data_IF_255997543014
#
_entry.id   IF_255997543014
#
_cell.length_a   1.000
_cell.length_b   1.000
_cell.length_c   1.000
_cell.angle_alpha   90.00
_cell.angle_beta   90.00
_cell.angle_gamma   90.00
#
_symmetry.space_group_name_H-M   'P 1'
#
loop_
_entity.id
_entity.type
_entity.pdbx_description
1 polymer ?
#
# COMPACT_ATOMS: atom_id res chain seq x y z
N UNK A 1 4.51 -56.76 10.11
CA UNK A 1 4.39 -55.93 10.97
C UNK A 1 5.74 -54.68 10.56
N UNK A 2 4.73 -54.14 9.97
CA UNK A 2 5.54 -52.12 9.51
C UNK A 2 7.36 -52.29 9.24
N UNK A 3 7.53 -51.26 8.19
CA UNK A 3 7.14 -50.21 7.12
C UNK A 3 8.39 -49.20 6.99
N UNK A 4 8.81 -49.36 6.04
CA UNK A 4 9.34 -47.95 4.97
C UNK A 4 9.91 -47.00 5.66
N UNK A 5 10.95 -46.18 5.47
CA UNK A 5 11.43 -44.84 4.08
C UNK A 5 13.28 -45.29 4.68
N UNK A 6 13.50 -45.09 2.82
CA UNK A 6 13.67 -44.18 1.84
C UNK A 6 14.15 -43.43 2.29
N UNK A 7 15.39 -42.30 2.06
CA UNK A 7 15.48 -41.98 0.55
C UNK A 7 16.58 -40.97 0.54
N UNK A 8 17.89 -41.28 -0.44
CA UNK A 8 19.13 -40.81 -0.47
C UNK A 8 19.65 -39.11 -0.56
N UNK A 9 20.81 -38.89 -0.30
CA UNK A 9 21.28 -37.68 -0.57
C UNK A 9 21.32 -36.92 -1.79
N UNK A 10 21.47 -35.90 -1.69
CA UNK A 10 22.04 -34.66 -3.00
C UNK A 10 22.35 -33.52 -2.52
N UNK A 11 23.27 -33.00 -2.51
CA UNK A 11 23.62 -31.32 -2.34
C UNK A 11 23.28 -30.57 -3.47
N UNK A 12 22.77 -29.82 -3.66
CA UNK A 12 22.62 -28.20 -4.31
C UNK A 12 21.50 -27.04 -3.58
N UNK A 13 21.61 -26.26 -3.68
CA UNK A 13 22.36 -25.03 -3.59
C UNK A 13 22.08 -23.96 -2.66
N UNK A 14 23.40 -23.12 -1.63
CA UNK A 14 23.02 -22.11 -1.06
C UNK A 14 22.40 -21.16 -1.80
N UNK A 15 21.52 -20.46 -2.18
CA UNK A 15 21.38 -19.28 -2.92
C UNK A 15 19.91 -19.43 -3.88
N UNK A 16 18.70 -19.87 -3.13
CA UNK A 16 17.84 -19.80 -3.78
C UNK A 16 16.06 -19.75 -2.81
N UNK A 17 16.44 -19.34 -1.58
CA UNK A 17 15.32 -19.13 -1.04
C UNK A 17 15.38 -17.64 0.12
N UNK A 18 15.41 -16.61 -0.82
CA UNK A 18 14.95 -15.75 0.32
C UNK A 18 13.53 -15.84 0.41
N UNK A 19 13.27 -16.02 1.60
CA UNK A 19 12.11 -16.05 2.20
C UNK A 19 11.30 -14.77 1.98
N UNK A 20 11.08 -14.17 1.54
CA UNK A 20 10.59 -12.74 1.22
C UNK A 20 9.29 -13.45 1.81
N UNK A 21 9.07 -13.36 3.21
CA UNK A 21 7.24 -13.12 3.92
C UNK A 21 7.83 -12.40 4.98
N UNK A 22 8.19 -10.92 5.40
CA UNK A 22 8.50 -10.59 6.20
C UNK A 22 7.69 -10.73 7.72
N UNK A 23 7.88 -11.05 8.87
CA UNK A 23 6.82 -10.88 10.04
C UNK A 23 7.04 -9.57 10.70
N UNK A 24 7.45 -8.32 9.70
CA UNK A 24 7.16 -7.55 10.68
C UNK A 24 5.71 -7.79 11.44
N UNK A 25 5.59 -8.17 12.88
CA UNK A 25 4.62 -8.42 13.67
C UNK A 25 3.12 -8.11 13.29
N UNK A 26 2.23 -9.67 13.21
CA UNK A 26 1.08 -9.37 12.67
C UNK A 26 0.09 -8.65 13.35
N UNK A 27 0.52 -7.46 14.53
CA UNK A 27 0.23 -6.37 15.25
C UNK A 27 0.37 -5.31 14.71
N UNK A 28 1.23 -4.77 13.58
CA UNK A 28 1.43 -3.43 13.22
C UNK A 28 0.41 -3.43 11.63
N UNK A 29 -0.88 -3.02 11.33
CA UNK A 29 -1.67 -3.32 10.68
C UNK A 29 -0.83 -2.18 9.58
N UNK A 30 -0.93 -3.07 8.33
CA UNK A 30 -0.21 -2.82 7.04
C UNK A 30 -0.24 -1.56 6.54
N UNK A 31 -1.70 -0.46 6.64
CA UNK A 31 -2.41 0.58 6.47
C UNK A 31 -2.80 1.33 7.83
N UNK A 32 -2.90 2.93 7.42
CA UNK A 32 -3.27 2.96 9.20
C UNK A 32 -4.34 3.14 9.52
N UNK A 33 -4.99 2.64 10.97
CA UNK A 33 -5.86 3.16 11.23
C UNK A 33 -7.04 3.81 11.35
N UNK A 34 -8.42 3.78 11.38
CA UNK A 34 -8.66 4.80 12.00
C UNK A 34 -8.91 5.76 12.81
N UNK A 35 -8.24 7.32 12.44
CA UNK A 35 -8.10 8.53 13.20
C UNK A 35 -6.27 8.37 13.92
N UNK A 36 -6.07 7.79 13.15
CA UNK A 36 -4.44 7.09 13.40
C UNK A 36 -3.69 8.05 12.41
N UNK A 37 -2.50 8.69 12.34
CA UNK A 37 -1.84 8.82 11.55
C UNK A 37 -1.62 8.41 10.32
N UNK A 38 -0.74 8.84 8.95
CA UNK A 38 -0.50 8.39 7.94
C UNK A 38 0.80 7.58 7.99
N UNK A 39 0.90 6.31 7.19
CA UNK A 39 2.05 5.11 7.42
C UNK A 39 2.19 5.07 6.24
N UNK A 40 3.66 5.26 5.74
CA UNK A 40 4.45 5.22 4.35
C UNK A 40 5.45 4.41 4.64
N UNK A 41 4.96 3.25 4.38
CA UNK A 41 6.38 2.13 4.52
C UNK A 41 7.18 2.06 3.42
N UNK A 42 8.78 2.59 3.08
CA UNK A 42 9.51 2.79 2.51
C UNK A 42 10.48 1.52 2.80
N UNK A 43 11.01 1.13 1.35
CA UNK A 43 12.38 0.10 1.69
C UNK A 43 11.79 -1.62 1.52
N UNK A 44 10.54 -1.60 0.90
CA UNK A 44 9.88 -2.83 0.24
C UNK A 44 10.42 -3.37 -0.84
N UNK A 45 10.32 -4.89 -1.01
CA UNK A 45 10.09 -5.35 -2.45
C UNK A 45 8.81 -5.20 -3.05
N UNK A 46 8.56 -4.37 -3.64
CA UNK A 46 6.88 -4.43 -4.25
C UNK A 46 6.60 -5.62 -5.27
N UNK A 47 5.50 -6.27 -5.03
CA UNK A 47 5.15 -7.35 -5.69
C UNK A 47 4.96 -6.84 -7.47
N UNK A 48 5.03 -7.98 -8.73
CA UNK A 48 4.77 -7.15 -9.71
C UNK A 48 3.78 -8.15 -10.26
N UNK A 49 2.88 -7.22 -11.48
CA UNK A 49 2.10 -7.79 -11.75
C UNK A 49 2.88 -8.98 -12.66
N UNK A 50 1.40 -9.60 -13.65
CA UNK A 50 1.93 -10.51 -14.74
C UNK A 50 2.76 -9.87 -15.94
N UNK A 51 3.01 -8.50 -15.78
CA UNK A 51 3.77 -7.77 -16.82
C UNK A 51 5.26 -7.18 -16.38
N UNK A 52 5.42 -7.34 -14.70
CA UNK A 52 6.56 -6.89 -14.38
C UNK A 52 6.46 -5.32 -13.83
N UNK A 53 5.07 -5.09 -13.56
CA UNK A 53 4.98 -3.27 -13.29
C UNK A 53 4.19 -3.79 -11.54
N UNK A 54 4.88 -3.03 -11.13
CA UNK A 54 4.72 -2.79 -9.60
C UNK A 54 4.07 -1.30 -8.87
N UNK A 55 3.78 -1.06 -7.79
CA UNK A 55 4.25 -0.23 -7.34
C UNK A 55 5.09 0.44 -7.03
N UNK A 56 5.65 2.08 -6.92
CA UNK A 56 6.89 2.56 -7.08
C UNK A 56 6.67 3.63 -6.00
N UNK A 57 7.66 3.81 -5.03
CA UNK A 57 7.74 4.49 -3.88
C UNK A 57 7.55 6.13 -4.13
N UNK A 58 8.31 5.98 -4.89
CA UNK A 58 8.29 7.37 -5.69
C UNK A 58 7.09 8.60 -5.57
N UNK A 59 6.00 7.39 -5.36
CA UNK A 59 4.56 7.87 -5.87
C UNK A 59 4.28 8.56 -4.00
N UNK A 60 4.90 8.09 -3.59
CA UNK A 60 4.46 8.93 -1.61
C UNK A 60 4.97 10.11 -1.97
N UNK A 61 6.22 10.61 -2.78
CA UNK A 61 7.00 12.26 -3.16
C UNK A 61 5.67 12.86 -3.36
N UNK A 62 5.40 12.09 -4.77
CA UNK A 62 3.66 13.31 -5.42
C UNK A 62 2.65 12.99 -4.32
N UNK A 63 2.39 12.10 -3.79
CA UNK A 63 1.10 11.83 -3.29
C UNK A 63 1.33 11.54 -1.90
N UNK A 64 1.32 12.95 -0.89
CA UNK A 64 1.45 12.54 0.48
C UNK A 64 0.56 11.51 1.39
N UNK A 65 -0.63 11.93 0.59
CA UNK A 65 -1.75 11.07 1.56
C UNK A 65 -1.81 9.67 1.21
N UNK A 66 -0.92 9.23 0.09
CA UNK A 66 -1.09 7.72 -0.36
C UNK A 66 -0.24 6.96 0.71
N UNK A 67 -1.11 5.69 0.63
CA UNK A 67 -0.72 4.48 1.57
C UNK A 67 -0.72 3.40 0.72
N UNK A 68 0.20 2.35 0.97
CA UNK A 68 0.52 1.48 0.60
C UNK A 68 0.35 -0.35 1.25
N UNK A 69 -0.72 -0.69 0.80
CA UNK A 69 -0.83 -2.31 1.75
C UNK A 69 0.03 -3.27 1.03
N UNK A 70 1.21 -4.10 1.43
CA UNK A 70 1.85 -5.16 0.92
C UNK A 70 0.69 -6.19 0.72
N UNK A 71 0.39 -6.55 2.14
CA UNK A 71 -0.83 -7.55 2.13
C UNK A 71 -1.78 -7.90 1.08
N UNK A 72 -2.33 -6.86 0.23
CA UNK A 72 -3.24 -6.65 -1.13
C UNK A 72 -2.65 -6.60 -2.02
N UNK A 73 -1.40 -5.77 -1.61
CA UNK A 73 -0.75 -4.99 -3.54
C UNK A 73 -1.51 -4.28 -3.85
N UNK A 74 -1.75 -3.12 -2.89
CA UNK A 74 -3.01 -2.47 -3.59
C UNK A 74 -2.67 -0.95 -2.68
N UNK A 75 -2.83 0.32 -3.09
CA UNK A 75 -2.80 1.74 -2.67
C UNK A 75 -3.90 2.03 -2.17
N UNK A 76 -4.10 3.04 -1.21
CA UNK A 76 -5.51 3.56 -0.30
C UNK A 76 -5.23 5.05 -0.13
N UNK A 77 -5.85 6.22 -0.21
CA UNK A 77 -6.14 7.38 0.18
C UNK A 77 -6.16 7.11 1.37
N UNK A 78 -5.30 7.75 2.53
CA UNK A 78 -5.83 8.36 3.50
C UNK A 78 -7.03 9.16 4.15
N UNK A 79 -6.99 10.07 3.89
CA UNK A 79 -7.83 11.35 4.09
C UNK A 79 -9.34 10.61 3.35
N UNK A 80 -9.26 9.80 2.32
CA UNK A 80 -10.33 9.57 1.60
C UNK A 80 -10.93 8.30 2.84
N UNK A 81 -9.99 7.42 3.03
CA UNK A 81 -10.63 6.76 4.10
C UNK A 81 -11.15 7.31 5.43
N UNK A 82 -10.40 8.20 5.94
CA UNK A 82 -10.88 8.81 7.27
C UNK A 82 -11.92 9.42 7.35
N UNK A 83 -12.40 10.32 6.27
CA UNK A 83 -13.25 11.85 6.27
C UNK A 83 -14.56 11.40 4.92
N UNK A 84 -14.59 10.59 4.30
CA UNK A 84 -15.80 10.38 3.51
C UNK A 84 -16.79 9.06 4.19
N UNK A 85 -18.14 10.03 4.07
CA UNK A 85 -18.87 9.18 5.00
C UNK A 85 -19.78 7.76 4.08
N UNK A 86 -20.12 6.60 4.96
CA UNK A 86 -20.38 5.75 4.02
C UNK A 86 -21.54 5.72 3.36
N UNK A 87 -21.60 5.54 1.62
CA UNK A 87 -21.98 6.12 0.88
C UNK A 87 -21.76 6.78 -0.31
N UNK A 88 -20.39 7.32 -0.23
CA UNK A 88 -19.24 7.60 -1.28
C UNK A 88 -19.42 6.53 -2.53
N UNK A 89 -19.55 6.68 -3.69
CA UNK A 89 -19.13 5.52 -4.81
C UNK A 89 -17.58 5.11 -4.69
N UNK A 90 -17.38 6.10 -4.43
CA UNK A 90 -15.69 5.94 -4.48
C UNK A 90 -14.91 4.49 -3.42
N UNK A 91 -14.89 3.57 -4.38
CA UNK A 91 -14.52 2.04 -3.08
C UNK A 91 -12.93 1.91 -3.44
N UNK A 92 -12.78 2.23 -4.63
CA UNK A 92 -11.41 2.05 -5.01
C UNK A 92 -9.88 2.39 -4.09
N UNK A 93 -10.31 4.12 -3.50
CA UNK A 93 -9.25 4.48 -3.34
C UNK A 93 -8.98 4.30 -1.20
N UNK A 94 -10.64 3.49 -1.09
CA UNK A 94 -10.88 2.93 0.62
C UNK A 94 -11.25 1.85 0.73
N UNK A 95 -11.90 0.89 0.55
CA UNK A 95 -12.38 -0.07 0.88
C UNK A 95 -11.55 -1.24 0.21
N UNK A 96 -11.50 -0.99 -1.18
CA UNK A 96 -10.84 -2.33 -2.22
C UNK A 96 -9.52 -2.33 -2.14
N UNK A 97 -8.88 -0.68 -2.36
CA UNK A 97 -7.53 -0.52 -2.64
C UNK A 97 -7.30 -0.51 -4.09
N UNK A 98 -6.58 0.07 -4.88
CA UNK A 98 -6.08 0.46 -6.15
C UNK A 98 -4.89 -0.69 -6.27
N UNK A 99 -5.16 -1.12 -7.48
CA UNK A 99 -3.89 -1.84 -7.77
C UNK A 99 -3.28 -1.53 -9.51
N UNK A 100 -3.94 -1.15 -10.15
CA UNK A 100 -3.94 -0.84 -11.80
C UNK A 100 -2.33 0.35 -12.12
N UNK A 101 -1.57 -0.84 -11.82
CA UNK A 101 0.07 0.17 -11.82
C UNK A 101 0.48 0.56 -13.21
N UNK A 102 -0.16 0.09 -14.40
CA UNK A 102 -0.25 0.43 -15.65
C UNK A 102 -0.79 1.85 -16.17
N UNK A 103 -1.88 2.51 -15.37
CA UNK A 103 -2.56 3.57 -15.00
C UNK A 103 -2.14 4.75 -14.19
N UNK A 104 -1.71 4.26 -13.40
CA UNK A 104 -1.47 4.66 -12.12
C UNK A 104 -0.90 6.00 -11.94
N UNK A 105 -0.14 6.43 -12.65
CA UNK A 105 0.39 8.11 -13.26
C UNK A 105 -0.39 8.85 -14.14
N UNK A 106 -1.26 8.17 -15.13
CA UNK A 106 -1.84 9.16 -16.16
C UNK A 106 -2.68 10.16 -15.45
N UNK A 107 -3.15 11.29 -16.42
CA UNK A 107 -3.57 12.25 -16.26
C UNK A 107 -5.22 12.35 -15.58
N UNK A 108 -5.92 11.38 -16.82
CA UNK A 108 -7.07 10.85 -16.29
C UNK A 108 -7.64 9.57 -15.77
N UNK A 109 -6.45 9.13 -15.04
CA UNK A 109 -7.25 7.68 -14.64
C UNK A 109 -6.28 7.85 -13.23
N UNK A 110 -6.27 6.39 -12.33
CA UNK A 110 -5.34 6.02 -11.17
C UNK A 110 -5.29 7.23 -10.69
N UNK A 111 -4.04 7.57 -9.55
CA UNK A 111 -3.77 8.84 -8.77
C UNK A 111 -3.83 10.10 -8.96
N UNK A 112 -3.62 10.63 -10.47
CA UNK A 112 -3.91 11.73 -10.81
C UNK A 112 -5.60 12.33 -10.62
N UNK A 113 -6.10 11.18 -11.84
CA UNK A 113 -7.41 11.37 -11.48
C UNK A 113 -8.36 11.48 -10.12
N UNK A 114 -7.59 10.49 -9.46
CA UNK A 114 -8.18 10.89 -7.82
C UNK A 114 -8.28 12.04 -6.99
N UNK A 115 -6.74 12.66 -7.22
CA UNK A 115 -6.14 13.56 -6.49
C UNK A 115 -6.97 14.81 -7.16
N UNK A 116 -7.61 14.90 -8.12
CA UNK A 116 -8.28 16.20 -8.84
C UNK A 116 -9.38 15.87 -8.78
N UNK A 117 -10.29 14.87 -8.15
CA UNK A 117 -11.94 14.28 -7.66
C UNK A 117 -11.89 15.49 -6.03
N UNK A 118 -13.09 15.84 -6.60
CA UNK A 118 -13.97 16.62 -6.21
C UNK A 118 -14.23 15.64 -3.98
N UNK A 119 -14.39 14.74 -4.02
CA UNK A 119 -14.27 13.24 -3.08
C UNK A 119 -12.82 13.54 -2.53
N UNK A 120 -12.16 13.82 -2.81
CA UNK A 120 -10.64 13.41 -2.39
C UNK A 120 -10.41 15.39 -2.09
N UNK A 121 -10.75 16.24 -2.50
CA UNK A 121 -10.14 17.55 -2.37
C UNK A 121 -11.32 18.04 -0.78
N UNK A 122 -12.70 17.40 -0.83
CA UNK A 122 -12.89 17.85 0.39
C UNK A 122 -12.66 16.67 1.51
N UNK A 123 -12.09 15.45 1.48
CA UNK A 123 -11.37 14.65 2.65
C UNK A 123 -10.08 15.52 2.49
N UNK A 124 -9.90 15.88 1.79
CA UNK A 124 -7.87 16.79 2.24
C UNK A 124 -8.54 18.27 3.08
N UNK A 125 -9.14 18.81 2.97
CA UNK A 125 -9.42 19.80 3.35
C UNK A 125 -9.88 19.18 5.16
N UNK A 126 -10.57 18.14 5.72
CA UNK A 126 -10.84 17.81 6.69
C UNK A 126 -9.92 16.93 7.51
N UNK A 127 -8.85 16.52 6.68
CA UNK A 127 -7.76 16.19 7.17
C UNK A 127 -6.59 17.37 7.58
N UNK A 128 -6.33 16.79 8.88
CA UNK A 128 -5.61 18.37 10.04
C UNK A 128 -3.87 18.02 9.73
N UNK A 129 -3.55 17.23 8.72
CA UNK A 129 -2.03 17.18 8.91
C UNK A 129 -0.95 18.41 8.02
N UNK A 130 -1.82 19.42 7.77
CA UNK A 130 -1.40 20.42 7.94
C UNK A 130 -0.69 21.34 8.77
N UNK A 131 -1.04 21.00 9.71
CA UNK A 131 -0.41 21.98 11.02
C UNK A 131 0.38 20.91 11.67
N UNK A 132 0.67 19.95 11.81
CA UNK A 132 1.99 19.22 12.60
C UNK A 132 2.79 18.77 12.12
N UNK A 133 3.06 18.76 10.69
CA UNK A 133 4.17 18.78 10.03
C UNK A 133 5.20 20.26 10.02
N UNK A 134 4.64 21.25 10.44
CA UNK A 134 5.21 22.75 10.28
C UNK A 134 5.94 22.58 12.11
N UNK A 135 5.18 22.36 12.66
CA UNK A 135 5.49 22.37 14.16
C UNK A 135 6.62 22.05 14.58
N UNK A 136 6.56 20.82 13.80
CA UNK A 136 8.03 20.01 14.07
C UNK A 136 9.16 20.26 13.25
N UNK A 137 9.34 21.65 12.75
CA UNK A 137 10.30 22.49 12.13
C UNK A 137 10.25 24.20 12.58
N UNK A 138 9.91 24.14 13.99
CA UNK A 138 10.19 25.17 14.70
C UNK A 138 11.09 24.86 15.97
#
# INVERSE_FOLDING_TARGET
MDNFISFDSSLSDPLNSIEICNPINKEIPDISTLGGNIIQIKGLIYPKDSIGRSFQQDWFIRFPWLEYSPSLDAVFCYPCRQFLSHGTKENVFTNIGFKNWKSAIEKSKGLCKHADSRVHLTAMANWPEKELRESSQL
#
